data_IF_700698022555
#
_entry.id   IF_700698022555
#
_cell.length_a   1.000
_cell.length_b   1.000
_cell.length_c   1.000
_cell.angle_alpha   90.00
_cell.angle_beta   90.00
_cell.angle_gamma   90.00
#
_symmetry.space_group_name_H-M   'P 1'
#
loop_
_entity.id
_entity.type
_entity.pdbx_description
1 polymer ?
#
# COMPACT_ATOMS: atom_id res chain seq x y z
N UNK A 1 0.34 -3.23 8.53
CA UNK A 1 0.48 -2.22 9.25
C UNK A 1 0.11 -1.18 8.38
N UNK A 2 0.93 -1.21 7.27
CA UNK A 2 1.02 0.43 6.61
C UNK A 2 -0.31 0.56 5.27
N UNK A 3 -0.69 -1.05 5.19
CA UNK A 3 -2.13 -1.07 4.13
C UNK A 3 -3.59 -0.23 5.03
N UNK A 4 -3.48 -0.64 6.79
CA UNK A 4 -4.66 -0.67 7.79
C UNK A 4 -4.50 1.16 8.15
N UNK A 5 -3.62 1.75 8.52
CA UNK A 5 -3.19 3.27 8.91
C UNK A 5 -3.99 3.88 7.61
N UNK A 6 -3.84 3.69 5.90
CA UNK A 6 -3.99 4.52 5.13
C UNK A 6 -5.30 4.59 4.83
N UNK A 7 -5.82 3.50 4.92
CA UNK A 7 -7.48 3.25 5.01
C UNK A 7 -8.17 3.56 6.17
N UNK A 8 -7.44 3.64 7.19
CA UNK A 8 -8.01 4.50 8.72
C UNK A 8 -8.03 5.88 8.22
N UNK A 9 -6.93 6.67 7.41
CA UNK A 9 -6.79 8.25 7.02
C UNK A 9 -7.84 8.37 6.08
N UNK A 10 -8.59 7.31 5.12
CA UNK A 10 -9.12 7.52 4.11
C UNK A 10 -10.77 7.89 4.33
N UNK A 11 -10.56 6.48 5.18
CA UNK A 11 -11.97 6.83 6.18
C UNK A 11 -12.36 7.81 7.17
N UNK A 12 -11.24 8.04 7.97
CA UNK A 12 -11.72 9.31 8.90
C UNK A 12 -11.60 10.62 8.35
N UNK A 13 -10.47 10.81 6.97
CA UNK A 13 -10.33 12.24 6.58
C UNK A 13 -11.80 12.57 5.37
N UNK A 14 -12.06 11.60 5.06
CA UNK A 14 -13.02 11.80 3.66
C UNK A 14 -14.25 11.60 4.31
N UNK A 15 -14.65 10.99 5.47
CA UNK A 15 -15.51 10.93 5.90
C UNK A 15 -16.82 9.52 5.03
N UNK A 16 -15.80 8.80 4.73
CA UNK A 16 -16.23 7.91 3.71
C UNK A 16 -16.57 6.81 4.61
N UNK A 17 -18.34 6.44 4.09
CA UNK A 17 -18.78 4.74 4.67
C UNK A 17 -18.55 3.89 3.81
N UNK A 18 -18.29 2.90 4.64
CA UNK A 18 -17.59 1.31 4.19
C UNK A 18 -19.12 0.74 3.82
N UNK A 19 -19.65 0.65 2.61
CA UNK A 19 -20.44 -0.24 2.09
C UNK A 19 -20.53 -1.13 2.94
N UNK A 20 -19.85 -1.99 2.69
CA UNK A 20 -19.77 -3.60 3.57
C UNK A 20 -19.89 -3.67 4.66
N UNK A 21 -19.24 -3.06 5.90
CA UNK A 21 -19.73 -2.48 7.38
C UNK A 21 -20.81 -2.39 7.57
N UNK A 22 -21.28 -1.08 6.73
CA UNK A 22 -22.75 -0.83 6.92
C UNK A 22 -23.65 -2.14 6.83
N UNK A 23 -23.85 -2.83 5.56
CA UNK A 23 -24.52 -3.88 5.30
C UNK A 23 -24.66 -5.37 6.14
N UNK A 24 -23.40 -5.61 7.08
CA UNK A 24 -23.08 -6.53 7.75
C UNK A 24 -22.53 -5.97 8.69
N UNK A 25 -23.28 -5.53 10.25
CA UNK A 25 -23.05 -4.84 11.79
C UNK A 25 -22.32 -6.74 12.50
N UNK A 26 -22.84 -7.57 12.06
CA UNK A 26 -22.85 -8.82 12.76
C UNK A 26 -22.08 -9.59 12.77
N UNK A 27 -20.55 -9.28 11.79
CA UNK A 27 -19.63 -10.05 11.58
C UNK A 27 -19.00 -10.26 12.76
N UNK A 28 -18.59 -11.93 13.14
CA UNK A 28 -18.26 -11.90 14.03
C UNK A 28 -16.64 -11.76 14.43
N UNK A 29 -16.76 -10.94 15.60
CA UNK A 29 -15.76 -10.71 16.93
C UNK A 29 -15.40 -8.33 17.01
N UNK A 30 -16.57 -8.02 17.84
CA UNK A 30 -15.69 -7.15 18.55
C UNK A 30 -15.59 -6.97 19.73
N UNK A 31 -14.71 -8.17 20.16
CA UNK A 31 -14.08 -8.60 21.21
C UNK A 31 -12.86 -7.91 21.46
N UNK A 32 -12.21 -6.96 22.08
CA UNK A 32 -11.23 -5.94 21.72
C UNK A 32 -9.77 -6.48 22.88
N UNK A 33 -9.99 -7.79 22.25
CA UNK A 33 -8.81 -8.81 23.03
C UNK A 33 -7.57 -9.07 22.39
N UNK A 34 -7.89 -9.38 21.09
CA UNK A 34 -6.43 -9.98 20.40
C UNK A 34 -6.21 -9.11 19.41
N UNK A 35 -4.74 -9.33 18.38
CA UNK A 35 -4.36 -8.04 17.90
C UNK A 35 -5.10 -7.73 16.36
N UNK A 36 -5.48 -6.33 16.47
CA UNK A 36 -6.42 -6.11 15.40
C UNK A 36 -6.26 -6.08 13.71
N UNK A 37 -5.26 -7.44 13.89
CA UNK A 37 -4.95 -7.85 12.77
C UNK A 37 -5.69 -9.00 11.88
N UNK A 38 -6.03 -9.13 12.95
CA UNK A 38 -7.33 -10.60 12.94
C UNK A 38 -8.44 -9.82 12.16
N UNK A 39 -9.37 -8.50 12.63
CA UNK A 39 -10.41 -8.79 12.60
C UNK A 39 -10.62 -7.77 10.78
N UNK A 40 -9.75 -8.42 10.30
CA UNK A 40 -10.00 -7.82 9.04
C UNK A 40 -9.85 -9.04 7.64
N UNK A 41 -10.03 -10.11 8.34
CA UNK A 41 -9.62 -11.37 7.62
C UNK A 41 -10.71 -12.62 7.21
N UNK A 42 -11.04 -13.08 6.67
CA UNK A 42 -11.76 -13.99 6.62
C UNK A 42 -13.02 -13.75 6.15
N UNK A 43 -13.47 -15.13 5.45
CA UNK A 43 -15.23 -14.74 4.36
C UNK A 43 -15.95 -14.18 4.96
N UNK A 44 -16.31 -14.17 6.76
CA UNK A 44 -16.96 -13.35 7.39
C UNK A 44 -17.08 -11.92 7.25
N UNK A 45 -15.60 -11.48 7.22
CA UNK A 45 -15.35 -10.17 7.46
C UNK A 45 -15.03 -9.31 5.80
N UNK A 46 -15.99 -9.81 4.96
CA UNK A 46 -15.97 -9.87 3.31
C UNK A 46 -14.87 -9.47 2.49
N UNK A 47 -14.10 -10.56 2.80
CA UNK A 47 -13.06 -10.95 2.15
C UNK A 47 -13.13 -11.20 1.17
N UNK A 48 -11.91 -10.19 -0.26
CA UNK A 48 -12.07 -10.52 -1.53
C UNK A 48 -11.13 -11.17 -2.29
N UNK A 49 -10.41 -11.74 -1.53
CA UNK A 49 -8.87 -11.69 -2.37
C UNK A 49 -8.63 -12.96 -1.42
N UNK A 50 -7.43 -14.12 -1.84
CA UNK A 50 -6.90 -15.29 -0.94
C UNK A 50 -8.40 -16.22 -0.53
N UNK A 51 -9.54 -15.86 -0.67
CA UNK A 51 -10.84 -16.91 -0.30
C UNK A 51 -10.24 -18.26 -0.55
N UNK A 52 -10.16 -19.36 1.06
CA UNK A 52 -10.44 -20.23 0.91
C UNK A 52 -11.05 -21.49 -0.47
N UNK A 53 -12.53 -20.91 -1.16
CA UNK A 53 -13.36 -21.28 -2.14
C UNK A 53 -12.84 -21.07 -3.34
N UNK A 54 -12.13 -20.36 -3.81
CA UNK A 54 -11.21 -19.88 -4.68
C UNK A 54 -10.36 -20.97 -5.02
N UNK A 55 -10.44 -20.98 -6.45
CA UNK A 55 -9.07 -22.21 -6.99
C UNK A 55 -8.19 -22.03 -7.62
N UNK A 56 -7.41 -20.63 -7.61
CA UNK A 56 -6.33 -19.92 -7.79
C UNK A 56 -5.65 -19.28 -6.31
N UNK A 57 -6.37 -20.19 -5.02
CA UNK A 57 -5.75 -19.47 -3.76
C UNK A 57 -5.21 -20.62 -3.55
N UNK A 58 -3.81 -19.40 -2.85
CA UNK A 58 -2.74 -20.71 -2.14
C UNK A 58 -3.42 -21.52 -1.51
N UNK A 59 -2.69 -22.87 -1.31
CA UNK A 59 -3.15 -24.38 -0.51
C UNK A 59 -2.80 -23.41 0.96
N UNK A 60 -1.86 -22.57 1.44
CA UNK A 60 -2.24 -21.94 2.92
C UNK A 60 -3.35 -20.93 3.03
N UNK A 61 -3.98 -20.98 2.47
CA UNK A 61 -5.01 -19.72 2.41
C UNK A 61 -6.58 -20.79 2.75
N UNK A 62 -6.37 -21.70 1.66
CA UNK A 62 -7.82 -22.54 1.86
C UNK A 62 -7.52 -23.32 3.18
N UNK A 63 -6.45 -23.49 3.70
CA UNK A 63 -6.48 -24.10 5.21
C UNK A 63 -7.36 -23.64 6.42
N UNK A 64 -6.35 -22.42 6.25
CA UNK A 64 -6.50 -21.48 7.31
C UNK A 64 -7.50 -20.09 7.40
N UNK A 65 -8.46 -20.01 6.38
CA UNK A 65 -9.14 -18.43 6.12
C UNK A 65 -8.01 -17.62 6.28
N UNK A 66 -6.96 -17.21 5.76
CA UNK A 66 -6.55 -15.76 6.22
C UNK A 66 -6.71 -14.96 5.11
N UNK A 67 -7.94 -14.79 4.52
CA UNK A 67 -8.47 -14.29 3.20
C UNK A 67 -8.31 -12.66 3.48
N UNK A 68 -8.17 -12.07 2.65
CA UNK A 68 -7.97 -10.56 2.60
C UNK A 68 -8.63 -9.67 2.47
N UNK A 69 -9.69 -8.83 2.61
CA UNK A 69 -10.69 -7.90 2.16
C UNK A 69 -9.54 -6.79 1.81
N UNK A 70 -9.67 -6.44 0.34
CA UNK A 70 -8.15 -5.76 -0.70
C UNK A 70 -9.51 -4.95 -1.26
N UNK A 71 -10.71 -4.93 -1.66
CA UNK A 71 -11.59 -4.55 -2.75
C UNK A 71 -13.08 -3.74 -1.88
N UNK A 72 -13.22 -2.69 -2.28
CA UNK A 72 -13.69 -1.84 -1.28
C UNK A 72 -15.10 -0.83 -2.16
N UNK A 73 -15.77 -0.98 -1.41
CA UNK A 73 -16.79 0.32 -1.90
C UNK A 73 -17.32 1.15 -0.75
N UNK A 74 -16.58 2.84 -0.95
CA UNK A 74 -16.66 3.56 0.29
C UNK A 74 -17.75 4.74 -1.11
N UNK A 75 -18.25 5.46 0.27
CA UNK A 75 -19.21 6.21 -0.16
C UNK A 75 -19.83 7.47 0.75
N UNK A 76 -20.45 8.59 0.61
CA UNK A 76 -20.33 9.75 1.36
C UNK A 76 -21.99 10.64 0.92
N UNK A 77 -22.87 10.89 1.69
CA UNK A 77 -24.25 11.84 1.02
C UNK A 77 -22.88 13.00 0.85
N UNK A 78 -23.88 13.81 -0.41
CA UNK A 78 -23.04 15.06 -0.25
C UNK A 78 -24.13 15.61 -0.41
N UNK A 79 -24.24 16.75 -1.96
CA UNK A 79 -25.43 17.40 -1.84
C UNK A 79 -26.80 16.78 -2.52
N UNK A 80 -26.67 15.27 -3.09
CA UNK A 80 -27.82 14.80 -2.86
C UNK A 80 -27.69 13.72 -1.50
N UNK A 81 -28.66 12.61 -1.21
CA UNK A 81 -28.80 11.44 -0.47
C UNK A 81 -28.59 10.27 -0.53
N UNK A 82 -27.29 9.64 0.06
CA UNK A 82 -27.25 8.26 -1.16
C UNK A 82 -27.11 7.18 0.36
N UNK A 83 -28.51 6.61 0.20
CA UNK A 83 -28.45 5.31 1.35
C UNK A 83 -27.82 4.33 0.94
N UNK A 84 -27.39 3.02 1.39
CA UNK A 84 -27.12 1.76 0.90
C UNK A 84 -28.18 1.11 1.42
N UNK A 85 -28.59 0.19 0.26
CA UNK A 85 -29.72 -0.57 0.62
C UNK A 85 -29.68 -1.94 0.70
N UNK A 86 -28.04 -2.37 0.00
CA UNK A 86 -27.71 -3.97 0.22
C UNK A 86 -26.10 -3.71 -0.37
N UNK A 87 -25.29 -4.71 -0.09
CA UNK A 87 -23.95 -4.82 -0.63
C UNK A 87 -23.18 -6.65 0.00
N UNK A 88 -22.91 -7.01 -1.34
CA UNK A 88 -22.89 -8.13 -1.38
C UNK A 88 -21.61 -9.02 -1.83
N UNK A 89 -21.13 -9.85 -1.78
CA UNK A 89 -19.96 -10.42 -2.98
C UNK A 89 -20.98 -10.89 -4.15
N UNK A 90 -20.50 -11.14 -5.33
CA UNK A 90 -20.59 -11.77 -6.67
C UNK A 90 -19.52 -11.67 -7.22
N UNK A 91 -19.44 -12.34 -8.72
CA UNK A 91 -18.71 -13.27 -9.16
C UNK A 91 -18.11 -13.91 -8.74
N UNK A 92 -18.56 -14.95 -7.68
CA UNK A 92 -17.32 -16.03 -7.13
C UNK A 92 -16.52 -17.28 -8.10
N UNK A 93 -17.88 -17.94 -8.86
CA UNK A 93 -17.57 -19.23 -9.41
C UNK A 93 -18.36 -18.38 -11.08
N UNK A 94 -17.64 -19.16 -12.20
CA UNK A 94 -18.46 -19.19 -13.56
C UNK A 94 -19.75 -20.71 -12.88
N UNK A 95 -20.81 -20.16 -13.23
CA UNK A 95 -21.91 -20.82 -13.23
C UNK A 95 -21.80 -22.10 -14.35
N UNK A 96 -22.17 -23.60 -13.50
CA UNK A 96 -22.05 -24.63 -13.77
C UNK A 96 -20.87 -25.37 -14.14
N UNK A 97 -19.51 -24.70 -13.56
CA UNK A 97 -18.20 -24.73 -13.88
C UNK A 97 -17.69 -24.85 -12.19
N UNK A 98 -16.51 -25.57 -11.79
CA UNK A 98 -16.13 -25.79 -10.50
C UNK A 98 -14.52 -24.64 -10.20
N UNK A 99 -14.64 -23.50 -11.53
CA UNK A 99 -13.33 -22.49 -11.92
C UNK A 99 -14.30 -20.78 -11.24
N UNK A 100 -13.20 -20.57 -11.00
CA UNK A 100 -13.93 -19.20 -10.47
C UNK A 100 -13.35 -18.04 -11.99
N UNK A 101 -14.32 -16.85 -11.56
CA UNK A 101 -14.08 -15.86 -12.53
C UNK A 101 -12.42 -15.40 -12.46
N UNK A 102 -12.02 -15.03 -11.33
CA UNK A 102 -11.04 -14.36 -10.64
C UNK A 102 -10.32 -15.03 -10.02
N UNK A 103 -8.70 -14.78 -9.02
CA UNK A 103 -8.43 -14.82 -7.88
C UNK A 103 -8.98 -13.76 -6.89
N UNK A 104 -9.93 -12.94 -7.16
CA UNK A 104 -10.68 -12.00 -6.51
C UNK A 104 -12.16 -12.23 -7.38
N UNK A 105 -13.13 -12.24 -5.87
CA UNK A 105 -14.57 -11.93 -5.93
C UNK A 105 -14.79 -10.81 -5.99
N UNK A 106 -16.05 -10.66 -6.45
CA UNK A 106 -16.70 -9.12 -7.01
C UNK A 106 -17.49 -8.26 -6.05
N UNK A 107 -17.34 -7.18 -5.60
CA UNK A 107 -18.43 -6.74 -4.54
C UNK A 107 -18.86 -6.05 -5.23
N UNK A 108 -20.34 -5.97 -4.73
CA UNK A 108 -22.03 -5.04 -5.20
C UNK A 108 -22.31 -4.35 -4.21
N UNK A 109 -22.46 -3.08 -4.51
CA UNK A 109 -23.51 -2.49 -3.42
C UNK A 109 -24.34 -1.77 -4.50
N UNK A 110 -25.74 -1.64 -3.71
CA UNK A 110 -27.05 -1.04 -4.51
C UNK A 110 -27.35 0.21 -3.52
N UNK A 111 -27.36 1.37 -4.09
CA UNK A 111 -27.62 2.51 -3.57
C UNK A 111 -29.05 3.31 -3.86
N UNK A 112 -29.83 3.83 -3.16
CA UNK A 112 -30.88 4.94 -3.13
C UNK A 112 -30.61 6.23 -3.09
N UNK A 113 -30.66 6.70 -4.10
CA UNK A 113 -30.04 8.01 -4.06
C UNK A 113 -31.43 9.22 -4.22
N UNK A 114 -31.41 10.29 -3.36
CA UNK A 114 -32.84 10.86 -3.15
C UNK A 114 -32.25 12.60 -3.43
N UNK A 115 -32.45 13.40 -4.33
CA UNK A 115 -32.38 14.82 -4.79
C UNK A 115 -32.91 15.77 -3.65
N UNK A 116 -33.50 15.24 -2.56
CA UNK A 116 -34.85 16.38 -2.13
C UNK A 116 -34.10 16.77 -0.67
N UNK A 117 -32.86 16.26 -0.13
CA UNK A 117 -32.50 16.20 1.46
C UNK A 117 -30.95 16.67 1.07
N UNK A 118 -30.74 18.34 0.92
CA UNK A 118 -29.36 18.79 1.54
C UNK A 118 -29.18 18.35 2.55
N UNK A 119 -28.13 17.34 3.06
CA UNK A 119 -27.66 17.39 4.27
C UNK A 119 -26.68 18.48 4.36
N UNK A 120 -27.00 20.37 5.27
CA UNK A 120 -26.55 20.96 5.96
C UNK A 120 -24.52 19.80 5.86
N UNK A 121 -23.60 20.62 5.34
CA UNK A 121 -22.46 20.26 5.77
C UNK A 121 -22.07 20.48 7.32
N UNK A 122 -22.17 19.59 8.17
CA UNK A 122 -21.96 19.34 8.97
C UNK A 122 -20.05 20.40 9.40
N UNK A 123 -20.23 21.05 10.31
CA UNK A 123 -18.88 21.38 10.40
C UNK A 123 -17.64 20.52 10.61
N UNK A 124 -16.49 19.79 9.96
CA UNK A 124 -15.50 18.93 10.05
C UNK A 124 -14.80 19.56 10.76
N UNK A 125 -14.06 18.47 11.98
CA UNK A 125 -12.56 18.69 12.43
C UNK A 125 -11.91 17.54 12.13
N UNK A 126 -10.89 17.55 11.22
CA UNK A 126 -10.01 16.76 11.38
C UNK A 126 -10.19 15.81 11.68
N UNK A 127 -9.23 14.61 11.87
CA UNK A 127 -8.63 13.46 13.14
C UNK A 127 -7.20 13.60 13.36
N UNK A 128 -7.21 14.83 13.70
CA UNK A 128 -6.35 15.15 14.19
C UNK A 128 -4.87 14.25 14.93
N UNK A 129 -5.27 13.49 15.78
CA UNK A 129 -4.51 12.14 15.96
C UNK A 129 -3.99 11.58 14.83
N UNK A 130 -4.98 11.09 14.00
CA UNK A 130 -4.52 9.79 12.88
C UNK A 130 -3.88 10.73 12.24
N UNK A 131 -3.87 11.89 11.55
CA UNK A 131 -3.09 13.24 10.85
C UNK A 131 -1.88 13.23 11.19
N UNK A 132 -1.56 13.58 12.67
CA UNK A 132 -0.43 13.88 13.02
C UNK A 132 0.99 12.16 13.25
N UNK A 133 -0.09 11.31 13.29
CA UNK A 133 0.82 9.76 13.37
C UNK A 133 0.90 9.77 11.94
N UNK A 134 0.38 9.87 10.64
CA UNK A 134 0.79 10.09 9.65
C UNK A 134 1.80 10.78 8.97
N UNK A 135 1.92 12.23 9.34
CA UNK A 135 2.99 12.96 9.01
C UNK A 135 4.20 12.32 9.93
N UNK A 136 3.89 11.82 11.15
CA UNK A 136 5.06 11.33 11.77
C UNK A 136 5.53 10.05 10.88
N UNK A 137 4.85 9.38 10.32
CA UNK A 137 5.58 8.27 9.52
C UNK A 137 6.00 8.39 7.89
N UNK A 138 5.56 9.67 7.77
CA UNK A 138 5.91 10.31 6.55
C UNK A 138 6.89 10.61 6.45
N UNK A 139 6.97 11.66 7.75
CA UNK A 139 8.26 12.50 8.50
C UNK A 139 9.66 11.37 8.20
N UNK A 140 9.68 10.15 8.87
CA UNK A 140 10.52 9.11 8.96
C UNK A 140 10.79 8.74 7.67
N UNK A 141 9.99 8.28 6.85
CA UNK A 141 9.64 7.96 5.45
C UNK A 141 11.29 8.71 4.97
N UNK A 142 10.64 10.88 4.59
CA UNK A 142 11.72 11.46 4.39
C UNK A 142 13.10 11.73 4.87
N UNK A 143 13.46 11.17 6.44
CA UNK A 143 14.75 11.20 6.88
C UNK A 143 15.53 9.37 6.21
N UNK A 144 14.67 8.67 5.83
CA UNK A 144 15.24 7.39 5.55
C UNK A 144 15.66 7.45 4.43
N UNK A 145 14.66 8.32 3.18
CA UNK A 145 15.24 8.61 1.49
C UNK A 145 16.37 9.18 1.55
N UNK A 146 16.29 10.13 2.54
CA UNK A 146 17.79 11.38 2.67
C UNK A 146 18.85 10.46 2.69
N UNK A 147 18.67 9.54 4.32
CA UNK A 147 20.04 8.85 4.83
C UNK A 147 20.43 8.23 3.47
N UNK A 148 19.47 7.51 3.27
CA UNK A 148 20.00 6.04 1.79
C UNK A 148 20.57 6.76 0.94
N UNK A 149 19.68 8.27 0.11
CA UNK A 149 20.91 9.07 -0.76
C UNK A 149 22.01 9.16 -0.65
N UNK A 150 22.32 9.36 0.75
CA UNK A 150 23.79 9.10 1.34
C UNK A 150 24.93 8.28 1.12
N UNK A 151 23.95 7.44 1.47
CA UNK A 151 24.95 5.71 1.38
C UNK A 151 25.25 5.36 -0.29
N UNK A 152 23.93 5.12 -0.99
CA UNK A 152 24.38 5.05 -2.48
C UNK A 152 25.41 6.29 -3.20
N UNK A 153 25.48 7.39 -2.99
CA UNK A 153 26.57 8.07 -3.19
C UNK A 153 27.70 7.65 -2.23
N UNK A 154 27.71 7.85 -1.43
CA UNK A 154 29.43 7.14 -0.72
C UNK A 154 29.42 6.10 -1.51
N UNK A 155 28.86 4.94 -1.43
CA UNK A 155 28.75 3.38 -1.97
C UNK A 155 29.25 3.70 -3.24
N UNK A 156 28.52 4.58 -4.91
CA UNK A 156 29.19 5.01 -5.64
C UNK A 156 30.74 5.24 -6.01
N UNK A 157 31.33 6.43 -5.06
CA UNK A 157 32.19 6.77 -5.05
C UNK A 157 33.15 5.66 -4.50
N UNK A 158 32.66 5.22 -3.24
CA UNK A 158 33.86 3.86 -2.86
C UNK A 158 33.93 2.89 -4.40
N UNK A 159 32.94 2.41 -4.92
CA UNK A 159 32.92 1.64 -6.32
C UNK A 159 33.54 1.76 -7.58
N UNK A 160 33.77 3.38 -7.60
CA UNK A 160 34.39 3.78 -8.64
C UNK A 160 35.98 4.21 -8.21
N UNK A 161 36.31 4.34 -7.43
CA UNK A 161 37.62 4.24 -6.25
C UNK A 161 38.13 2.83 -6.58
N UNK A 162 37.69 1.32 -6.26
CA UNK A 162 37.78 0.45 -6.17
C UNK A 162 37.43 -0.56 -7.94
N UNK A 163 36.93 0.39 -8.73
CA UNK A 163 36.96 0.19 -10.06
C UNK A 163 38.54 0.82 -10.56
N UNK A 164 38.87 2.06 -10.55
CA UNK A 164 40.09 2.43 -10.33
C UNK A 164 41.64 1.96 -10.00
N UNK A 165 41.55 1.12 -8.80
CA UNK A 165 42.48 0.52 -8.23
C UNK A 165 42.68 -0.57 -9.10
N UNK A 166 41.76 -1.28 -9.22
CA UNK A 166 41.48 -2.86 -10.22
C UNK A 166 42.50 -2.56 -11.97
N UNK A 167 42.29 -1.75 -12.04
CA UNK A 167 42.68 -1.56 -13.17
C UNK A 167 44.14 -1.35 -13.21
N UNK A 168 44.94 -0.68 -11.99
CA UNK A 168 46.23 -0.97 -11.69
C UNK A 168 46.82 -2.22 -11.54
N UNK A 169 45.93 -3.27 -11.44
CA UNK A 169 46.38 -4.71 -11.12
C UNK A 169 46.46 -5.48 -12.53
N UNK A 170 45.88 -5.25 -13.41
CA UNK A 170 46.30 -5.48 -14.89
C UNK A 170 47.99 -5.56 -15.18
N UNK A 171 48.22 -5.29 -15.11
CA UNK A 171 50.03 -5.15 -14.72
C UNK A 171 50.96 -5.85 -14.22
N UNK A 172 50.00 -6.38 -13.21
CA UNK A 172 50.91 -7.13 -12.24
C UNK A 172 50.29 -8.52 -11.77
N UNK A 173 49.11 -8.87 -12.53
CA UNK A 173 48.49 -10.18 -12.68
C UNK A 173 47.72 -10.24 -14.28
N UNK A 174 48.64 -10.15 -14.81
CA UNK A 174 48.59 -10.85 -16.60
C UNK A 174 47.25 -12.13 -16.62
N UNK A 175 47.68 -13.06 -15.89
CA UNK A 175 47.40 -14.12 -15.81
C UNK A 175 45.30 -14.14 -15.82
N UNK A 176 45.06 -13.02 -14.64
CA UNK A 176 43.46 -12.69 -14.14
C UNK A 176 43.16 -11.69 -15.05
N UNK A 177 43.30 -11.39 -16.35
CA UNK A 177 42.51 -10.46 -16.99
C UNK A 177 41.00 -10.96 -17.29
N UNK A 178 40.64 -11.52 -17.52
CA UNK A 178 39.54 -12.05 -18.15
C UNK A 178 38.33 -11.80 -16.64
N UNK A 179 39.60 -13.11 -15.50
CA UNK A 179 38.54 -12.74 -14.31
C UNK A 179 38.06 -11.36 -13.89
N UNK A 180 39.17 -10.54 -13.68
CA UNK A 180 39.56 -8.70 -13.36
C UNK A 180 38.21 -8.02 -14.55
N UNK A 181 37.96 -8.77 -16.01
CA UNK A 181 37.08 -7.88 -16.44
C UNK A 181 35.80 -8.34 -16.21
N UNK A 182 35.39 -9.32 -16.14
CA UNK A 182 33.86 -9.75 -15.35
C UNK A 182 33.83 -8.81 -14.31
N UNK A 183 34.89 -9.02 -13.00
CA UNK A 183 34.29 -8.00 -12.02
C UNK A 183 34.42 -7.06 -12.19
N UNK A 184 35.30 -6.18 -13.25
CA UNK A 184 34.46 -4.46 -13.59
C UNK A 184 33.66 -4.71 -13.81
N UNK A 185 33.16 -5.25 -14.55
CA UNK A 185 31.84 -5.45 -15.44
C UNK A 185 30.43 -5.15 -14.48
N UNK A 186 30.75 -6.65 -13.19
CA UNK A 186 29.92 -6.74 -12.56
C UNK A 186 29.68 -5.05 -11.68
N UNK A 187 30.89 -4.98 -11.00
CA UNK A 187 30.86 -3.44 -10.24
C UNK A 187 30.51 -2.29 -11.06
N UNK A 188 30.65 -2.14 -11.91
CA UNK A 188 30.19 -0.94 -12.94
C UNK A 188 28.44 -0.94 -13.29
N UNK A 189 27.91 -2.81 -13.22
CA UNK A 189 26.46 -2.33 -13.24
C UNK A 189 25.97 -2.19 -12.17
N UNK A 190 26.49 -2.09 -10.46
CA UNK A 190 26.29 -1.64 -9.58
C UNK A 190 26.07 -0.78 -9.46
N UNK A 191 27.35 0.40 -9.66
CA UNK A 191 28.33 1.36 -9.98
C UNK A 191 26.36 2.51 -10.55
N UNK A 192 26.27 1.97 -12.16
CA UNK A 192 25.48 2.98 -12.59
C UNK A 192 23.74 2.73 -11.70
N UNK A 193 23.41 1.61 -10.94
CA UNK A 193 22.38 0.62 -10.18
C UNK A 193 22.62 1.97 -9.06
N UNK A 194 23.95 2.48 -8.30
CA UNK A 194 23.84 3.03 -7.08
C UNK A 194 23.55 4.64 -7.65
N UNK A 195 24.07 5.31 -8.84
CA UNK A 195 23.92 6.56 -9.22
C UNK A 195 22.50 6.92 -9.38
N UNK A 196 21.92 5.31 -10.31
CA UNK A 196 20.55 5.70 -10.53
C UNK A 196 19.45 5.77 -9.50
N UNK A 197 19.55 5.15 -8.64
CA UNK A 197 18.90 4.80 -7.70
C UNK A 197 19.03 6.07 -6.34
N UNK A 198 20.68 6.46 -6.26
CA UNK A 198 20.84 7.78 -5.59
C UNK A 198 20.21 8.77 -5.90
N UNK A 199 20.49 9.24 -7.32
CA UNK A 199 20.16 10.83 -7.66
C UNK A 199 18.82 10.39 -8.19
N UNK A 200 18.37 9.63 -8.78
CA UNK A 200 16.72 9.61 -9.73
C UNK A 200 15.42 9.15 -8.69
N UNK A 201 15.53 7.82 -8.29
CA UNK A 201 14.84 7.16 -7.53
C UNK A 201 14.38 7.86 -6.14
N UNK A 202 15.80 7.88 -5.17
CA UNK A 202 15.31 8.45 -3.96
C UNK A 202 14.85 9.84 -4.67
N UNK A 203 15.28 10.82 -5.25
CA UNK A 203 14.79 12.34 -5.14
C UNK A 203 13.46 12.20 -5.51
N UNK A 204 12.74 11.51 -6.27
CA UNK A 204 11.39 11.17 -6.37
C UNK A 204 10.84 10.76 -5.27
N UNK A 205 11.27 9.74 -4.66
CA UNK A 205 10.69 8.96 -3.55
C UNK A 205 10.54 10.47 -2.45
N UNK A 206 11.41 11.05 -2.14
CA UNK A 206 11.54 12.32 -1.30
C UNK A 206 10.84 13.26 -1.39
N UNK A 207 10.97 13.89 -2.68
CA UNK A 207 9.56 14.77 -3.42
C UNK A 207 8.09 14.47 -3.39
N UNK A 208 7.92 13.01 -3.62
CA UNK A 208 6.54 12.45 -2.95
C UNK A 208 6.46 12.80 -2.09
N UNK A 209 7.04 12.19 -0.63
CA UNK A 209 6.85 11.92 0.34
C UNK A 209 6.62 13.50 1.25
N UNK A 210 7.53 14.59 0.38
CA UNK A 210 7.45 15.59 1.04
C UNK A 210 6.20 16.83 0.58
N UNK A 211 5.45 16.57 -0.70
CA UNK A 211 4.40 16.69 -1.12
C UNK A 211 3.26 16.22 -0.36
N UNK A 212 3.39 14.81 0.13
CA UNK A 212 2.11 13.86 0.76
C UNK A 212 2.27 14.68 2.51
N UNK A 213 3.49 15.17 2.92
CA UNK A 213 3.16 15.70 4.11
C UNK A 213 2.48 17.36 4.03
N UNK A 214 3.25 17.98 2.99
CA UNK A 214 2.46 19.03 2.80
C UNK A 214 1.00 19.38 2.91
N UNK A 215 0.97 18.58 1.88
CA UNK A 215 -0.69 18.36 2.17
C UNK A 215 -1.39 18.06 3.27
N UNK A 216 -1.20 17.11 4.12
CA UNK A 216 -1.39 16.77 5.68
C UNK A 216 -1.16 17.83 6.50
N UNK A 217 -0.40 18.44 6.41
CA UNK A 217 -0.06 19.60 7.49
C UNK A 217 -1.33 20.65 6.70
N UNK A 218 -1.59 20.99 5.75
CA UNK A 218 -2.68 22.02 5.30
C UNK A 218 -3.71 21.94 5.72
N UNK A 219 -4.59 20.64 5.73
CA UNK A 219 -5.17 19.66 5.91
C UNK A 219 -5.80 19.48 8.19
N UNK A 220 -4.76 20.14 8.66
CA UNK A 220 -3.93 19.97 10.04
C UNK A 220 -4.43 21.48 10.01
N UNK A 221 -3.93 22.52 9.66
CA UNK A 221 -4.09 23.89 9.89
C UNK A 221 -5.48 24.98 9.43
N UNK A 222 -6.14 24.31 8.00
CA UNK A 222 -7.61 24.40 8.01
C UNK A 222 -8.32 24.33 9.08
#
# INVERSE_FOLDING_TARGET
MIKLASFRLVLSQARLLDAWRLAHPDSPGDNVSSGFISHCRGVDHGATCDRPDNCYSCKRYRENDESKRIDYILFRSGRMSASLEDCEITLNKIPDENLNYSDHVGLQAKFRIESKQRQDSCEWEPNRPLLIEAIGIVSGGQRRARSDRTWFICGAVLLFVIIVLSLLLDPILPFMTVLLSLFRFTLTVILVFCLWQGAIGLTLERKALKAAKQEMQQLLND
#
